data_IF_027248749266
#
_entry.id   IF_027248749266
#
_cell.length_a   1.000
_cell.length_b   1.000
_cell.length_c   1.000
_cell.angle_alpha   90.00
_cell.angle_beta   90.00
_cell.angle_gamma   90.00
#
_symmetry.space_group_name_H-M   'P 1'
#
loop_
_entity.id
_entity.type
_entity.pdbx_description
1 polymer ?
#
# COMPACT_ATOMS: atom_id res chain seq x y z
N UNK A 1 28.69 -6.15 27.30
CA UNK A 1 29.28 -5.35 26.26
C UNK A 1 28.36 -5.71 25.32
N UNK A 2 27.46 -4.11 24.88
CA UNK A 2 26.38 -4.28 24.34
C UNK A 2 26.88 -3.42 22.55
N UNK A 3 27.92 -3.92 22.36
CA UNK A 3 28.68 -3.22 21.31
C UNK A 3 28.63 -4.10 19.69
N UNK A 4 27.90 -4.97 20.19
CA UNK A 4 28.13 -6.09 18.58
C UNK A 4 26.23 -6.13 18.25
N UNK A 5 25.83 -5.35 17.84
CA UNK A 5 24.30 -5.26 17.16
C UNK A 5 24.21 -4.17 16.14
N UNK A 6 24.75 -4.40 14.95
CA UNK A 6 24.84 -3.43 14.05
C UNK A 6 23.82 -4.23 12.84
N UNK A 7 22.96 -4.27 13.40
CA UNK A 7 21.73 -4.53 12.85
C UNK A 7 20.99 -3.67 12.64
N UNK A 8 20.99 -2.75 11.27
CA UNK A 8 20.20 -1.82 11.66
C UNK A 8 18.61 -2.15 11.53
N UNK A 9 17.64 -1.59 12.21
CA UNK A 9 16.18 -1.95 12.11
C UNK A 9 15.76 -2.09 10.37
N UNK A 10 15.96 -1.59 9.62
CA UNK A 10 16.12 -1.87 7.83
C UNK A 10 16.94 -2.74 7.70
N UNK A 11 18.48 -2.92 7.87
CA UNK A 11 18.32 -4.51 7.94
C UNK A 11 17.92 -5.73 7.99
N UNK A 12 17.00 -5.53 9.56
CA UNK A 12 16.11 -6.35 9.80
C UNK A 12 14.46 -6.60 9.09
N UNK A 13 14.07 -5.17 8.53
CA UNK A 13 13.18 -5.27 7.43
C UNK A 13 13.10 -6.12 6.59
N UNK A 14 14.85 -5.32 6.00
CA UNK A 14 15.10 -5.75 4.26
C UNK A 14 15.19 -7.37 4.20
N UNK A 15 15.68 -8.41 5.36
CA UNK A 15 15.32 -9.67 5.42
C UNK A 15 14.14 -10.22 5.34
N UNK A 16 13.04 -9.57 6.29
CA UNK A 16 12.00 -9.55 6.41
C UNK A 16 11.46 -9.40 5.36
N UNK A 17 11.77 -8.23 4.26
CA UNK A 17 10.92 -7.89 2.89
C UNK A 17 11.05 -9.37 1.66
N UNK A 18 12.22 -9.77 1.83
CA UNK A 18 12.64 -11.16 1.00
C UNK A 18 11.76 -12.02 1.34
N UNK A 19 11.18 -12.33 2.93
CA UNK A 19 10.69 -13.49 3.21
C UNK A 19 8.93 -13.21 2.69
N UNK A 20 9.10 -11.67 3.06
CA UNK A 20 7.45 -11.28 2.35
C UNK A 20 7.29 -11.21 1.20
N UNK A 21 8.00 -10.95 0.16
CA UNK A 21 8.12 -11.14 -1.45
C UNK A 21 7.20 -10.10 -1.70
N UNK A 22 7.25 -8.94 -1.41
CA UNK A 22 6.54 -8.05 -2.21
C UNK A 22 7.28 -8.08 -3.79
N UNK A 23 6.61 -9.20 -4.65
CA UNK A 23 6.79 -9.20 -6.09
C UNK A 23 5.25 -9.62 -6.47
N UNK A 24 3.98 -9.00 -6.23
CA UNK A 24 3.06 -9.29 -6.51
C UNK A 24 2.93 -8.56 -7.83
N UNK A 25 3.17 -8.00 -8.83
CA UNK A 25 2.94 -7.22 -9.65
C UNK A 25 1.13 -7.11 -10.35
N UNK A 26 0.70 -8.16 -10.04
CA UNK A 26 -0.84 -7.78 -10.00
C UNK A 26 -1.85 -7.94 -9.04
N UNK A 27 -1.41 -7.67 -7.68
CA UNK A 27 -2.20 -8.27 -6.67
C UNK A 27 -3.32 -7.02 -6.27
N UNK A 28 -2.67 -5.76 -6.41
CA UNK A 28 -3.82 -4.45 -6.39
C UNK A 28 -4.13 -4.13 -7.38
N UNK A 29 -3.72 -4.91 -9.02
CA UNK A 29 -4.29 -4.19 -10.22
C UNK A 29 -5.83 -4.49 -10.35
N UNK A 30 -6.09 -5.76 -9.67
CA UNK A 30 -7.67 -6.06 -9.50
C UNK A 30 -8.54 -4.89 -8.91
N UNK A 31 -7.90 -4.63 -7.83
CA UNK A 31 -8.56 -3.71 -6.52
C UNK A 31 -8.02 -1.95 -7.34
N UNK A 32 -7.27 -2.12 -7.71
CA UNK A 32 -6.94 -0.67 -8.25
C UNK A 32 -7.71 -0.15 -9.32
N UNK A 33 -8.41 -1.10 -10.54
CA UNK A 33 -9.13 -1.26 -11.38
C UNK A 33 -10.56 -0.66 -11.18
N UNK A 34 -11.31 -1.46 -9.70
CA UNK A 34 -11.97 -1.14 -8.77
C UNK A 34 -12.18 0.39 -8.25
N UNK A 35 -11.33 0.45 -7.96
CA UNK A 35 -11.04 1.82 -7.41
C UNK A 35 -10.68 3.23 -8.14
N UNK A 36 -10.38 3.29 -9.51
CA UNK A 36 -9.58 4.26 -10.36
C UNK A 36 -10.35 3.61 -11.69
N UNK A 37 -10.95 4.45 -12.81
CA UNK A 37 -10.86 4.57 -14.18
C UNK A 37 -9.78 4.02 -15.34
N UNK A 38 -9.89 3.52 -15.95
CA UNK A 38 -9.08 3.91 -17.03
C UNK A 38 -10.10 3.74 -18.79
N UNK A 39 -11.02 4.49 -18.40
CA UNK A 39 -12.15 4.72 -19.62
C UNK A 39 -11.13 6.22 -20.14
N UNK A 40 -11.65 6.11 -21.54
CA UNK A 40 -10.91 7.73 -22.65
C UNK A 40 -12.15 8.72 -21.57
N UNK A 41 -13.01 8.36 -21.57
CA UNK A 41 -14.23 9.92 -20.73
C UNK A 41 -13.47 10.15 -19.85
N UNK A 42 -12.29 9.83 -19.41
CA UNK A 42 -11.52 10.09 -17.96
C UNK A 42 -10.51 10.60 -17.90
N UNK A 43 -9.98 10.99 -19.40
CA UNK A 43 -8.38 11.39 -19.57
C UNK A 43 -8.28 12.78 -19.06
N UNK A 44 -9.22 13.70 -18.50
CA UNK A 44 -8.58 15.01 -18.46
C UNK A 44 -8.65 14.76 -16.60
N UNK A 45 -9.00 13.25 -16.20
CA UNK A 45 -9.19 13.45 -14.69
C UNK A 45 -8.23 13.44 -14.14
N UNK A 46 -7.80 13.68 -12.76
CA UNK A 46 -6.20 13.81 -12.14
C UNK A 46 -5.86 12.20 -12.26
N UNK A 47 -4.92 12.32 -12.11
CA UNK A 47 -4.18 10.44 -12.10
C UNK A 47 -4.22 9.83 -10.88
N UNK A 48 -4.58 8.75 -10.69
CA UNK A 48 -4.66 8.18 -9.65
C UNK A 48 -3.43 8.22 -8.76
N UNK A 49 -2.28 8.01 -9.59
CA UNK A 49 -1.02 8.16 -8.81
C UNK A 49 -0.74 9.57 -8.31
N UNK A 50 -1.48 10.65 -8.60
CA UNK A 50 -1.18 11.96 -7.84
C UNK A 50 -2.29 11.98 -6.48
N UNK A 51 -3.44 11.48 -7.04
CA UNK A 51 -4.16 11.21 -5.83
C UNK A 51 -3.90 10.45 -4.23
N UNK A 52 -3.47 9.22 -4.83
CA UNK A 52 -2.67 8.73 -3.93
C UNK A 52 -1.27 9.24 -3.37
N UNK A 53 -0.73 9.73 -4.09
CA UNK A 53 0.52 10.45 -3.64
C UNK A 53 -0.03 11.88 -2.25
N UNK A 54 -0.93 12.42 -2.83
CA UNK A 54 -1.42 13.38 -2.12
C UNK A 54 -2.50 13.02 -0.91
N UNK A 55 -2.96 11.85 -0.87
CA UNK A 55 -3.42 11.31 0.02
C UNK A 55 -2.73 10.29 1.41
N UNK A 56 -1.16 10.19 0.39
CA UNK A 56 -0.41 8.98 1.30
C UNK A 56 -0.13 9.10 2.65
N UNK A 57 -0.01 10.30 3.02
CA UNK A 57 0.36 10.41 4.90
C UNK A 57 -0.87 10.54 5.95
N UNK A 58 -1.82 10.79 4.90
CA UNK A 58 -3.31 10.37 6.07
C UNK A 58 -3.63 9.45 6.26
N UNK A 59 -3.90 8.66 5.00
CA UNK A 59 -3.78 7.53 4.63
C UNK A 59 -3.22 6.25 5.96
N UNK A 60 -2.09 6.46 6.01
CA UNK A 60 -0.68 6.34 6.44
C UNK A 60 -0.66 6.53 7.75
N UNK A 61 -1.43 7.61 8.42
CA UNK A 61 -1.26 7.53 9.44
C UNK A 61 -3.11 7.12 10.62
N UNK A 62 -3.99 6.88 9.40
CA UNK A 62 -4.79 6.65 9.84
C UNK A 62 -5.12 4.93 9.94
N UNK A 63 -4.71 4.33 9.13
CA UNK A 63 -3.95 2.67 8.84
C UNK A 63 -3.35 2.40 10.04
N UNK A 64 -2.64 2.74 10.27
CA UNK A 64 -1.17 2.68 11.27
C UNK A 64 -1.83 2.54 12.76
N UNK A 65 -3.03 3.79 13.12
CA UNK A 65 -3.54 3.71 14.04
C UNK A 65 -4.60 2.45 14.68
N UNK A 66 -5.24 2.48 12.87
CA UNK A 66 -6.48 1.48 13.06
C UNK A 66 -5.94 -0.11 13.51
N UNK A 67 -4.57 -0.66 12.58
CA UNK A 67 -4.07 -2.05 12.21
C UNK A 67 -3.07 -1.98 13.00
N UNK A 68 -1.76 -1.35 13.92
CA UNK A 68 -0.91 -1.13 14.46
C UNK A 68 0.09 -1.66 13.82
N UNK A 69 0.02 -1.71 12.46
CA UNK A 69 0.87 -1.97 11.30
C UNK A 69 1.92 -0.67 11.29
N UNK A 70 3.56 -1.30 11.23
CA UNK A 70 4.63 -0.26 10.94
C UNK A 70 4.56 0.75 9.92
N UNK A 71 4.40 1.95 10.31
CA UNK A 71 3.76 3.31 9.42
C UNK A 71 4.85 3.14 7.72
N UNK A 72 6.00 2.84 8.07
CA UNK A 72 7.09 1.94 7.08
C UNK A 72 6.29 0.88 5.85
N UNK A 73 5.44 0.20 6.76
CA UNK A 73 5.15 -1.32 5.72
C UNK A 73 4.23 -0.08 4.92
N UNK A 74 3.35 0.30 5.42
CA UNK A 74 1.89 0.69 4.62
C UNK A 74 2.76 1.82 3.86
N UNK A 75 3.68 2.70 4.07
CA UNK A 75 4.10 3.43 2.73
C UNK A 75 4.66 2.29 2.04
N UNK A 76 5.43 1.61 2.08
CA UNK A 76 5.54 0.10 1.20
C UNK A 76 4.45 -0.12 0.31
N UNK A 77 3.45 -0.49 1.02
CA UNK A 77 1.86 -0.53 0.04
C UNK A 77 1.63 0.22 -0.55
N UNK A 78 1.76 1.80 0.03
CA UNK A 78 1.10 3.16 -0.86
C UNK A 78 2.14 3.18 -1.76
N UNK A 79 3.28 2.72 -1.77
CA UNK A 79 4.33 3.10 -2.71
C UNK A 79 4.17 2.44 -4.19
N UNK A 80 3.50 0.88 -3.99
CA UNK A 80 3.62 -0.13 -4.87
C UNK A 80 2.34 0.29 -5.67
N UNK A 81 1.05 0.53 -4.84
CA UNK A 81 0.25 1.39 -5.47
C UNK A 81 0.27 2.14 -6.10
N UNK A 82 0.84 3.23 -6.00
CA UNK A 82 1.33 4.59 -6.63
C UNK A 82 1.80 4.01 -8.01
N UNK A 83 2.61 2.74 -8.44
CA UNK A 83 3.78 2.81 -9.07
C UNK A 83 2.66 1.63 -9.67
N UNK A 84 1.68 0.95 -9.82
CA UNK A 84 0.59 0.39 -10.49
C UNK A 84 -0.28 0.96 -10.86
N UNK A 85 -0.71 2.20 -9.84
CA UNK A 85 -1.51 3.17 -10.51
C UNK A 85 -1.17 4.40 -12.37
N UNK A 86 0.29 4.11 -12.09
CA UNK A 86 1.48 4.97 -13.31
C UNK A 86 1.17 3.93 -14.44
N UNK A 87 1.23 2.57 -14.07
CA UNK A 87 1.60 2.02 -15.34
C UNK A 87 0.13 1.69 -15.94
N UNK A 88 -0.38 1.61 -15.00
CA UNK A 88 -2.44 1.09 -15.61
C UNK A 88 -2.57 2.72 -16.17
N UNK A 89 -2.07 3.57 -16.24
CA UNK A 89 -2.91 5.03 -16.50
C UNK A 89 -3.80 5.17 -16.09
N UNK A 90 -4.38 4.71 -14.75
CA UNK A 90 -5.19 4.64 -13.63
C UNK A 90 -5.39 6.00 -13.48
N UNK A 91 -7.15 6.67 -13.53
CA UNK A 91 -7.61 8.12 -13.49
C UNK A 91 -8.89 7.95 -12.12
N UNK A 92 -8.98 9.68 -11.71
CA UNK A 92 -10.21 9.23 -11.14
C UNK A 92 -11.65 8.92 -11.83
N UNK A 93 -12.31 8.20 -11.25
CA UNK A 93 -13.55 7.43 -12.09
C UNK A 93 -14.96 8.08 -11.63
N UNK A 94 -15.07 8.59 -9.88
CA UNK A 94 -15.77 8.84 -9.49
C UNK A 94 -15.77 10.13 -8.35
N UNK A 95 -16.28 10.28 -7.40
CA UNK A 95 -15.82 11.52 -6.50
C UNK A 95 -14.33 11.79 -5.61
N UNK A 96 -14.03 12.84 -5.86
CA UNK A 96 -12.20 12.38 -4.78
C UNK A 96 -12.50 11.91 -2.94
N UNK A 97 -13.95 12.36 -2.51
CA UNK A 97 -14.32 11.98 -1.57
C UNK A 97 -14.31 10.13 -0.83
N UNK A 98 -15.36 9.76 -2.12
CA UNK A 98 -15.69 8.01 -2.54
C UNK A 98 -14.42 7.54 -2.08
N UNK A 99 -13.43 8.39 -3.28
CA UNK A 99 -12.18 7.51 -3.79
C UNK A 99 -11.24 7.40 -2.72
N UNK A 100 -11.09 8.64 -2.27
CA UNK A 100 -10.11 8.30 -0.74
C UNK A 100 -10.19 7.51 0.35
N UNK A 101 -11.82 7.22 0.59
CA UNK A 101 -12.24 6.28 1.50
C UNK A 101 -12.00 4.92 1.28
N UNK A 102 -12.39 5.00 -0.12
CA UNK A 102 -12.46 3.50 -0.58
C UNK A 102 -10.63 2.91 -0.54
N UNK A 103 -9.76 4.08 -1.20
CA UNK A 103 -8.78 3.74 -0.72
C UNK A 103 -8.17 3.35 0.60
N UNK A 104 -8.33 4.02 1.02
CA UNK A 104 -8.17 4.43 2.67
C UNK A 104 -8.79 2.31 3.22
N UNK A 105 -9.73 1.94 3.16
CA UNK A 105 -9.96 0.72 2.93
C UNK A 105 -9.46 -0.35 2.48
N UNK A 106 -9.26 0.15 1.27
CA UNK A 106 -8.27 -1.25 0.54
C UNK A 106 -6.94 -1.35 1.30
N UNK A 107 -5.79 -0.09 1.50
CA UNK A 107 -5.02 -0.26 2.28
C UNK A 107 -4.63 -0.80 3.71
N UNK A 108 -6.26 -0.84 3.89
CA UNK A 108 -6.10 -1.37 5.86
C UNK A 108 -6.41 -2.80 5.50
N UNK A 109 -7.15 -2.76 4.71
CA UNK A 109 -7.27 -4.56 4.26
C UNK A 109 -5.70 -5.24 3.72
N UNK A 110 -5.20 -4.82 3.27
CA UNK A 110 -4.10 -5.41 2.75
C UNK A 110 -3.25 -5.20 3.87
N UNK A 111 -3.27 -4.27 4.55
CA UNK A 111 -1.81 -3.64 5.98
C UNK A 111 -2.33 -5.50 7.01
N UNK A 112 -3.63 -5.41 7.26
CA UNK A 112 -4.77 -6.56 8.07
C UNK A 112 -4.09 -7.39 7.68
N UNK A 113 -4.26 -8.00 6.10
CA UNK A 113 -4.18 -9.60 6.10
C UNK A 113 -2.81 -10.22 5.81
N UNK A 114 -1.88 -8.75 5.39
CA UNK A 114 -0.96 -9.26 5.45
C UNK A 114 -0.25 -9.34 7.07
N UNK A 115 0.00 -8.59 7.92
CA UNK A 115 -0.12 -8.70 9.68
C UNK A 115 -0.37 -10.31 9.99
N UNK A 116 -1.72 -10.45 9.11
CA UNK A 116 -2.40 -11.66 9.74
C UNK A 116 -2.02 -13.18 9.13
N UNK A 117 -1.27 -12.46 7.84
CA UNK A 117 -0.60 -13.78 7.13
C UNK A 117 0.53 -14.11 7.59
N UNK A 118 1.29 -13.29 8.49
CA UNK A 118 2.63 -13.54 8.82
C UNK A 118 2.50 -14.19 10.18
N UNK A 119 1.85 -14.28 10.67
CA UNK A 119 1.76 -15.25 12.27
C UNK A 119 1.45 -16.51 11.87
N UNK A 120 1.02 -17.09 10.81
CA UNK A 120 0.31 -18.07 10.76
C UNK A 120 1.80 -19.19 9.96
N UNK A 121 3.01 -19.09 10.10
CA UNK A 121 4.33 -19.78 9.36
C UNK A 121 5.18 -19.68 10.82
N UNK A 122 5.12 -18.67 12.07
CA UNK A 122 5.68 -18.87 13.10
C UNK A 122 5.42 -20.07 14.32
N UNK A 123 4.62 -20.63 13.84
CA UNK A 123 3.91 -21.90 14.90
C UNK A 123 4.22 -23.01 14.43
N UNK A 124 5.14 -23.66 14.04
CA UNK A 124 5.30 -25.37 13.72
C UNK A 124 6.80 -25.37 14.36
#
# INVERSE_FOLDING_TARGET
PLSSIRRTLRTHYQRKREHYGMNYPNVFDKDLRKLFSCDRSHRRNPTAAALLSQWRGEIRRVVANWTGAYSYMIDQVLQEMIERCRELELRLGTSTDVCKRDAMILVALRTSNYLNSGHRRVMM
#
